data_IF_993283146982
#
_entry.id   IF_993283146982
#
_cell.length_a   1.000
_cell.length_b   1.000
_cell.length_c   1.000
_cell.angle_alpha   90.00
_cell.angle_beta   90.00
_cell.angle_gamma   90.00
#
_symmetry.space_group_name_H-M   'P 1'
#
loop_
_entity.id
_entity.type
_entity.pdbx_description
1 polymer ?
#
# COMPACT_ATOMS: atom_id res chain seq x y z
N UNK A 1 -2.40 4.15 13.19
CA UNK A 1 -2.71 4.08 11.91
C UNK A 1 -1.65 3.17 11.43
N UNK A 2 -1.78 1.94 10.91
CA UNK A 2 -0.26 1.42 9.84
C UNK A 2 0.02 1.34 8.94
N UNK A 3 1.16 1.09 9.06
CA UNK A 3 2.10 1.46 7.59
C UNK A 3 2.89 0.43 6.96
N UNK A 4 2.59 0.11 6.13
CA UNK A 4 3.82 -0.75 4.97
C UNK A 4 4.88 -0.51 4.17
N UNK A 5 5.72 -0.44 4.26
CA UNK A 5 7.27 0.04 3.88
C UNK A 5 7.28 -1.00 1.68
N UNK A 6 7.47 -0.32 1.00
CA UNK A 6 7.59 -1.11 -0.35
C UNK A 6 8.75 -1.07 -0.78
N UNK A 7 9.79 -2.03 -1.09
CA UNK A 7 10.99 -1.14 -2.33
C UNK A 7 11.93 -2.60 -1.85
N UNK A 8 12.89 -2.16 -2.32
CA UNK A 8 13.83 -3.40 -2.73
C UNK A 8 15.05 -3.75 -1.17
N UNK A 9 14.91 -2.81 -0.50
CA UNK A 9 15.63 -3.16 0.79
C UNK A 9 15.15 -4.11 1.75
N UNK A 10 15.89 -4.71 2.50
CA UNK A 10 15.89 -6.32 2.95
C UNK A 10 14.81 -5.68 4.19
N UNK A 11 14.57 -4.79 4.76
CA UNK A 11 14.05 -3.94 5.74
C UNK A 11 12.75 -3.74 5.41
N UNK A 12 12.35 -4.13 4.05
CA UNK A 12 11.20 -3.35 4.04
C UNK A 12 10.14 -4.70 4.02
N UNK A 13 8.64 -4.04 4.13
CA UNK A 13 7.68 -5.27 4.48
C UNK A 13 7.30 -6.07 3.08
N UNK A 14 7.28 -5.47 2.22
CA UNK A 14 7.55 -6.06 1.08
C UNK A 14 8.65 -5.93 0.14
N UNK A 15 9.55 -6.66 -0.05
CA UNK A 15 10.37 -6.57 -0.78
C UNK A 15 10.92 -6.83 -2.16
N UNK A 16 11.08 -5.98 -3.09
CA UNK A 16 11.03 -5.80 -4.60
C UNK A 16 12.70 -6.23 -4.95
N UNK A 17 12.53 -8.03 -5.54
CA UNK A 17 13.89 -8.06 -6.10
C UNK A 17 14.00 -7.15 -7.45
N UNK A 18 14.49 -5.99 -7.27
CA UNK A 18 14.94 -5.36 -8.60
C UNK A 18 16.86 -4.83 -8.47
N UNK A 19 17.27 -5.86 -9.41
CA UNK A 19 18.25 -5.50 -9.79
C UNK A 19 18.80 -4.22 -10.79
N UNK A 20 17.92 -3.60 -10.93
CA UNK A 20 18.50 -2.72 -12.46
C UNK A 20 18.46 -1.31 -11.09
N UNK A 21 18.09 -1.05 -10.21
CA UNK A 21 18.02 0.09 -8.98
C UNK A 21 16.95 0.85 -10.14
N UNK A 22 15.32 0.72 -10.68
CA UNK A 22 14.78 1.51 -10.63
C UNK A 22 13.73 1.47 -9.67
N UNK A 23 13.41 0.32 -8.72
CA UNK A 23 13.09 0.47 -7.19
C UNK A 23 14.06 0.81 -5.96
N UNK A 24 13.53 1.67 -5.61
CA UNK A 24 14.33 2.71 -4.06
C UNK A 24 14.28 1.44 -2.87
N UNK A 25 15.12 1.45 -2.08
CA UNK A 25 15.53 0.88 -1.44
C UNK A 25 14.07 0.96 -0.19
N UNK A 26 13.77 2.24 -0.52
CA UNK A 26 12.28 2.50 0.51
C UNK A 26 11.29 3.40 -0.62
N UNK A 27 10.55 2.53 -1.63
CA UNK A 27 10.11 2.94 -2.46
C UNK A 27 9.08 4.03 -2.63
N UNK A 28 7.56 3.36 -1.39
CA UNK A 28 7.07 3.96 -1.51
C UNK A 28 6.29 3.57 -0.02
N UNK A 29 5.19 3.62 0.62
CA UNK A 29 4.77 3.36 1.67
C UNK A 29 2.88 3.64 1.83
N UNK A 30 2.71 2.58 2.33
CA UNK A 30 1.05 2.41 1.90
C UNK A 30 0.34 2.50 3.41
N UNK A 31 -0.10 3.49 3.71
CA UNK A 31 -1.20 4.26 4.95
C UNK A 31 -2.48 3.10 4.91
N UNK A 32 -2.71 2.72 6.51
CA UNK A 32 -4.20 1.64 6.48
C UNK A 32 -4.95 2.71 7.43
N UNK A 33 -6.30 3.22 7.21
CA UNK A 33 -6.85 3.26 8.50
C UNK A 33 -7.72 1.74 8.93
N UNK A 34 -8.40 2.65 9.61
CA UNK A 34 -9.34 0.92 10.43
C UNK A 34 -10.33 0.77 9.51
N UNK A 35 -10.96 1.72 8.86
CA UNK A 35 -12.10 1.28 7.95
C UNK A 35 -11.75 0.79 6.84
N UNK A 36 -10.20 0.45 6.51
CA UNK A 36 -10.19 0.36 4.60
C UNK A 36 -9.71 1.04 4.14
N UNK A 37 -9.25 2.00 4.88
CA UNK A 37 -9.02 3.90 3.43
C UNK A 37 -7.43 3.55 3.30
N UNK A 38 -7.09 3.58 2.21
CA UNK A 38 -5.49 3.43 1.97
C UNK A 38 -4.59 4.99 0.98
N UNK A 39 -4.01 5.18 2.15
CA UNK A 39 -3.81 6.14 0.81
C UNK A 39 -1.90 5.75 1.19
N UNK A 40 -1.41 6.27 -0.22
CA UNK A 40 0.26 6.05 -0.38
C UNK A 40 0.92 7.31 -0.63
N UNK A 41 2.39 6.73 0.03
CA UNK A 41 2.70 8.28 -0.10
C UNK A 41 4.41 8.29 -1.03
N UNK A 42 5.18 8.77 -1.60
CA UNK A 42 6.20 8.27 -2.56
C UNK A 42 7.40 8.66 -1.41
N UNK A 43 8.07 7.56 -1.57
CA UNK A 43 9.91 8.46 -1.02
C UNK A 43 11.03 8.18 -1.83
N UNK A 44 10.93 7.62 -3.13
CA UNK A 44 11.51 7.57 -4.22
C UNK A 44 12.29 8.03 -4.70
N UNK A 45 12.94 7.83 -5.94
CA UNK A 45 14.15 8.64 -6.36
C UNK A 45 13.27 9.03 -7.90
N UNK A 46 13.37 7.42 -8.34
CA UNK A 46 12.19 7.20 -9.80
C UNK A 46 10.82 7.23 -9.87
N UNK A 47 10.13 7.74 -9.21
CA UNK A 47 8.70 7.67 -8.94
C UNK A 47 8.24 6.90 -9.00
N UNK A 48 6.93 6.66 -8.45
CA UNK A 48 5.55 6.25 -8.14
C UNK A 48 4.52 6.52 -9.38
N UNK A 49 4.08 5.83 -9.82
CA UNK A 49 2.80 6.13 -10.57
C UNK A 49 1.91 5.25 -10.35
N UNK A 50 0.57 6.03 -9.79
CA UNK A 50 -0.74 5.76 -10.09
C UNK A 50 -2.09 5.91 -11.09
N UNK A 51 -2.20 4.83 -12.15
CA UNK A 51 -3.18 4.91 -13.05
C UNK A 51 -2.19 5.91 -14.11
N UNK A 52 -0.88 5.32 -14.39
CA UNK A 52 0.12 6.04 -15.24
C UNK A 52 0.50 7.96 -14.90
N UNK A 53 -0.12 7.98 -13.90
CA UNK A 53 0.35 9.72 -13.51
C UNK A 53 1.33 9.71 -12.10
N UNK A 54 2.13 10.01 -12.53
CA UNK A 54 3.65 10.19 -11.34
C UNK A 54 3.07 10.75 -10.21
N UNK A 55 2.97 10.60 -8.97
CA UNK A 55 2.84 11.43 -8.03
C UNK A 55 4.13 12.50 -7.72
N UNK A 56 3.44 13.18 -7.39
CA UNK A 56 4.59 14.09 -7.06
C UNK A 56 5.17 14.22 -5.55
N UNK A 57 6.71 14.27 -5.48
CA UNK A 57 7.43 13.94 -4.22
C UNK A 57 6.62 14.08 -3.09
N UNK A 58 7.26 13.38 -2.24
CA UNK A 58 6.56 13.66 -0.67
C UNK A 58 4.50 13.47 -0.84
N UNK A 59 3.76 13.59 -1.71
CA UNK A 59 2.45 13.76 -1.59
C UNK A 59 2.28 12.45 -1.55
N UNK A 60 1.08 12.25 -0.70
CA UNK A 60 0.27 11.10 -0.22
C UNK A 60 -1.19 11.35 -0.80
N UNK A 61 -1.51 10.43 -1.50
CA UNK A 61 -2.99 10.26 -2.19
C UNK A 61 -3.64 8.59 -1.85
N UNK A 62 -4.88 8.99 -2.07
CA UNK A 62 -5.64 8.21 -1.90
C UNK A 62 -5.84 6.63 -3.11
N UNK A 63 -5.49 5.42 -2.20
CA UNK A 63 -5.73 4.53 -3.30
C UNK A 63 -6.46 2.99 -3.24
N UNK A 64 -7.20 2.66 -3.68
CA UNK A 64 -8.20 1.39 -3.68
C UNK A 64 -7.28 0.31 -4.38
N UNK A 65 -7.60 -0.95 -3.95
CA UNK A 65 -7.15 -2.25 -4.80
C UNK A 65 -6.70 -2.58 -6.12
N UNK A 66 -8.30 -1.41 -6.69
CA UNK A 66 -8.20 -1.20 -8.16
C UNK A 66 -7.68 -0.14 -8.79
N UNK A 67 -6.53 0.37 -7.93
CA UNK A 67 -5.65 1.34 -8.88
C UNK A 67 -4.42 0.51 -8.89
N UNK A 68 -3.37 0.50 -10.46
CA UNK A 68 -2.73 0.17 -10.62
C UNK A 68 -1.45 1.48 -10.12
N UNK A 69 -0.92 0.55 -9.62
CA UNK A 69 0.36 1.56 -8.74
C UNK A 69 1.81 0.79 -9.50
N UNK A 70 2.87 1.74 -10.16
CA UNK A 70 3.87 1.45 -10.41
C UNK A 70 4.85 1.91 -9.87
N UNK A 71 5.97 1.00 -10.19
CA UNK A 71 7.43 1.97 -9.01
C UNK A 71 8.23 1.71 -9.61
N UNK A 72 8.76 2.78 -9.86
CA UNK A 72 9.45 3.27 -11.49
C UNK A 72 9.04 2.94 -12.63
N UNK A 73 9.65 2.74 -13.44
CA UNK A 73 9.41 2.02 -14.43
C UNK A 73 8.92 0.99 -14.96
N UNK A 74 9.06 -0.02 -14.14
CA UNK A 74 8.75 -1.31 -14.82
C UNK A 74 8.53 -2.31 -13.83
N UNK A 75 8.01 -1.65 -12.55
CA UNK A 75 7.35 -2.87 -11.29
C UNK A 75 6.11 -2.66 -11.30
N UNK A 76 4.70 -3.20 -11.61
CA UNK A 76 3.59 -2.93 -10.87
C UNK A 76 3.52 -3.78 -9.42
N UNK A 77 2.60 -3.10 -8.85
CA UNK A 77 2.33 -3.71 -7.44
C UNK A 77 1.21 -4.60 -7.59
N UNK A 78 1.81 -6.54 -7.20
CA UNK A 78 1.07 -6.99 -6.96
C UNK A 78 0.04 -6.63 -5.43
N UNK A 79 -0.46 -6.67 -5.67
CA UNK A 79 -1.57 -6.10 -4.59
C UNK A 79 -1.82 -7.14 -3.75
N UNK A 80 -1.94 -8.88 -4.35
CA UNK A 80 -2.05 -9.99 -3.02
C UNK A 80 -1.15 -9.89 -2.66
N UNK A 81 -0.08 -9.17 -2.50
CA UNK A 81 0.92 -8.92 -1.60
C UNK A 81 0.37 -7.91 -0.66
N UNK A 82 0.07 -7.41 -0.41
CA UNK A 82 -0.82 -6.19 0.27
C UNK A 82 -1.83 -6.67 1.54
N UNK A 83 -1.36 -6.85 2.37
CA UNK A 83 -2.34 -7.18 3.03
C UNK A 83 -2.85 -6.29 4.07
N UNK A 84 -4.08 -6.10 4.45
CA UNK A 84 -4.52 -4.81 5.46
C UNK A 84 -4.69 -5.43 7.05
N UNK A 85 -3.84 -4.65 7.71
CA UNK A 85 -3.42 -5.06 8.84
C UNK A 85 -4.81 -4.75 10.25
N UNK A 86 -5.88 -4.34 9.23
CA UNK A 86 -6.84 -4.17 10.34
C UNK A 86 -8.12 -5.23 9.48
N UNK A 87 -8.18 -6.16 8.84
CA UNK A 87 -8.98 -6.87 8.34
C UNK A 87 -9.78 -7.77 9.91
N UNK A 88 -9.01 -8.47 10.24
CA UNK A 88 -9.70 -9.25 11.43
C UNK A 88 -10.24 -8.27 12.40
N UNK A 89 -9.37 -6.98 12.70
CA UNK A 89 -10.35 -6.13 13.42
C UNK A 89 -11.75 -5.29 13.00
N UNK A 90 -11.66 -5.50 11.33
CA UNK A 90 -13.04 -5.17 10.83
C UNK A 90 -14.21 -6.26 11.13
N UNK A 91 -13.92 -7.54 10.60
CA UNK A 91 -14.29 -8.46 11.05
C UNK A 91 -15.02 -8.63 12.30
N UNK A 92 -14.17 -8.86 12.96
CA UNK A 92 -14.64 -8.51 14.87
C UNK A 92 -16.25 -7.52 14.93
N UNK A 93 -15.74 -6.60 14.44
CA UNK A 93 -16.52 -5.01 14.90
C UNK A 93 -18.00 -5.67 13.44
N UNK A 94 -17.70 -5.36 12.96
CA UNK A 94 -18.73 -6.13 12.04
C UNK A 94 -19.92 -7.28 12.72
N UNK A 95 -19.20 -8.17 12.82
CA UNK A 95 -19.74 -9.14 13.74
C UNK A 95 -20.45 -9.24 14.89
N UNK A 96 -19.73 -8.33 15.78
CA UNK A 96 -20.49 -7.93 16.65
C UNK A 96 -21.81 -7.46 16.93
N UNK A 97 -21.59 -6.11 15.73
CA UNK A 97 -22.85 -5.57 15.39
C UNK A 97 -23.77 -6.25 14.60
N UNK A 98 -23.71 -7.09 13.70
CA UNK A 98 -24.55 -8.52 13.21
C UNK A 98 -25.29 -8.69 14.00
N UNK A 99 -24.56 -9.92 15.23
CA UNK A 99 -24.59 -10.26 15.74
C UNK A 99 -25.95 -9.41 17.15
N UNK A 100 -25.62 -8.41 17.59
CA UNK A 100 -26.45 -7.14 18.44
C UNK A 100 -27.95 -7.14 17.63
N UNK A 101 -28.15 -6.86 15.93
CA UNK A 101 -29.06 -6.74 15.58
C UNK A 101 -29.79 -7.88 15.77
N UNK A 102 -29.04 -9.36 15.35
CA UNK A 102 -30.20 -10.82 15.22
C UNK A 102 -30.39 -10.67 16.83
N UNK A 103 -30.40 -10.58 17.83
CA UNK A 103 -30.15 -10.71 19.46
C UNK A 103 -31.61 -9.86 19.71
#
# INVERSE_FOLDING_TARGET
MKRIIIGRGIDCDIVIPDEKDNVSRHHLVISFGLLGKMTISDTSSNGTFVNDRKLLKGASVPVTREDKVRLGSQWTLDWSLVKDPYVATRRILLGAAIFCVLV
#
